data_IF_884224621896
#
_entry.id   IF_884224621896
#
_cell.length_a   1.000
_cell.length_b   1.000
_cell.length_c   1.000
_cell.angle_alpha   90.00
_cell.angle_beta   90.00
_cell.angle_gamma   90.00
#
_symmetry.space_group_name_H-M   'P 1'
#
loop_
_entity.id
_entity.type
_entity.pdbx_description
1 polymer ?
#
# COMPACT_ATOMS: atom_id res chain seq x y z
N UNK A 1 -9.65 13.63 21.23
CA UNK A 1 -9.93 12.59 20.84
C UNK A 1 -9.81 12.17 19.23
N UNK A 2 -10.76 13.49 18.63
CA UNK A 2 -10.56 13.39 17.14
C UNK A 2 -8.83 13.10 16.73
N UNK A 3 -8.03 14.12 17.35
CA UNK A 3 -6.62 14.33 16.86
C UNK A 3 -5.91 12.68 16.83
N UNK A 4 -6.51 12.07 18.32
CA UNK A 4 -5.64 10.67 18.26
C UNK A 4 -5.98 9.79 17.40
N UNK A 5 -7.13 9.65 16.64
CA UNK A 5 -7.95 8.73 15.87
C UNK A 5 -7.30 9.21 14.21
N UNK A 6 -6.99 10.36 13.99
CA UNK A 6 -6.39 11.29 12.59
C UNK A 6 -4.46 10.73 13.06
N UNK A 7 -3.98 10.67 13.93
CA UNK A 7 -2.68 10.28 14.22
C UNK A 7 -3.07 8.60 14.28
N UNK A 8 -3.81 7.42 14.36
CA UNK A 8 -3.46 6.36 13.97
C UNK A 8 -3.56 5.81 12.96
N UNK A 9 -5.27 6.80 12.17
CA UNK A 9 -5.07 6.86 10.30
C UNK A 9 -3.72 6.94 9.76
N UNK A 10 -3.08 8.25 9.85
CA UNK A 10 -1.61 8.13 9.31
C UNK A 10 -0.80 7.37 9.58
N UNK A 11 -0.72 6.94 10.41
CA UNK A 11 0.65 5.83 11.60
C UNK A 11 0.50 4.41 10.52
N UNK A 12 -0.91 4.32 10.49
CA UNK A 12 -1.21 2.98 9.08
C UNK A 12 -1.32 3.25 8.13
N UNK A 13 -1.40 4.25 7.23
CA UNK A 13 -1.01 5.27 5.93
C UNK A 13 0.57 4.36 5.67
N UNK A 14 1.00 5.48 6.66
CA UNK A 14 2.84 5.63 6.84
C UNK A 14 3.40 3.75 6.48
N UNK A 15 2.30 3.05 7.79
CA UNK A 15 3.04 1.35 7.38
C UNK A 15 2.25 0.35 6.26
N UNK A 16 1.13 0.99 5.71
CA UNK A 16 0.64 0.57 4.13
C UNK A 16 1.75 1.27 2.97
N UNK A 17 2.34 2.30 3.41
CA UNK A 17 3.01 2.85 1.97
C UNK A 17 4.26 2.27 2.26
N UNK A 18 4.79 2.14 3.21
CA UNK A 18 6.09 1.57 3.22
C UNK A 18 6.04 -0.07 2.91
N UNK A 19 5.10 -0.89 3.43
CA UNK A 19 4.95 -2.67 2.75
C UNK A 19 4.71 -2.26 1.61
N UNK A 20 3.86 -0.94 0.95
CA UNK A 20 3.64 -1.05 -0.88
C UNK A 20 5.33 -1.05 -1.49
N UNK A 21 6.25 -0.02 -0.69
CA UNK A 21 7.50 -0.17 -1.54
C UNK A 21 8.18 -1.11 -1.12
N UNK A 22 7.76 -2.33 -0.34
CA UNK A 22 8.82 -3.44 0.16
C UNK A 22 8.34 -4.78 -0.64
N UNK A 23 6.92 -4.70 -1.09
CA UNK A 23 6.44 -5.15 -2.33
C UNK A 23 7.04 -5.28 -3.99
N UNK A 24 6.91 -3.60 -4.25
CA UNK A 24 7.36 -3.27 -4.81
C UNK A 24 9.56 -3.80 -5.51
N UNK A 25 9.73 -3.47 -4.50
CA UNK A 25 11.45 -3.44 -4.21
C UNK A 25 11.36 -5.51 -4.24
N UNK A 26 10.76 -6.16 -3.46
CA UNK A 26 10.25 -7.78 -3.96
C UNK A 26 9.95 -8.54 -5.08
N UNK A 27 9.10 -7.45 -5.57
CA UNK A 27 8.81 -7.81 -7.50
C UNK A 27 9.83 -7.34 -8.33
N UNK A 28 10.73 -6.29 -8.05
CA UNK A 28 11.51 -6.14 -9.16
C UNK A 28 13.21 -7.23 -8.90
N UNK A 29 13.04 -7.46 -7.33
CA UNK A 29 14.26 -8.46 -6.67
C UNK A 29 13.84 -9.72 -7.51
N UNK A 30 12.70 -10.34 -7.74
CA UNK A 30 12.11 -11.45 -8.23
C UNK A 30 11.88 -11.21 -9.74
N UNK A 31 12.08 -10.29 -10.73
CA UNK A 31 11.55 -9.96 -11.81
C UNK A 31 13.21 -10.05 -12.32
N UNK A 32 14.44 -9.86 -11.69
CA UNK A 32 16.15 -9.50 -11.86
C UNK A 32 16.45 -10.97 -11.84
N UNK A 33 15.37 -12.08 -10.66
CA UNK A 33 15.99 -13.24 -10.02
C UNK A 33 15.70 -13.91 -11.61
N UNK A 34 14.72 -13.92 -12.09
CA UNK A 34 13.78 -14.45 -13.09
C UNK A 34 12.88 -15.91 -12.16
N UNK A 35 12.78 -15.64 -11.17
CA UNK A 35 11.60 -15.94 -10.99
C UNK A 35 9.81 -15.93 -11.82
N UNK A 36 9.35 -17.66 -11.48
CA UNK A 36 8.19 -17.73 -12.18
C UNK A 36 6.96 -16.22 -12.22
N UNK A 37 6.14 -16.35 -13.29
CA UNK A 37 5.45 -15.34 -13.48
C UNK A 37 4.59 -15.25 -12.87
N UNK A 38 3.68 -17.09 -12.20
CA UNK A 38 2.65 -16.51 -11.61
C UNK A 38 2.98 -15.88 -9.97
N UNK A 39 3.70 -16.09 -9.41
CA UNK A 39 4.32 -15.85 -8.12
C UNK A 39 4.70 -14.24 -8.09
N UNK A 40 5.33 -13.69 -9.40
CA UNK A 40 5.06 -11.78 -9.46
C UNK A 40 4.07 -11.82 -9.56
N UNK A 41 2.59 -12.14 -10.38
CA UNK A 41 1.30 -12.02 -10.61
C UNK A 41 0.76 -11.94 -8.81
N UNK A 42 1.25 -13.22 -8.44
CA UNK A 42 0.56 -12.99 -6.76
C UNK A 42 0.85 -11.93 -6.34
N UNK A 43 2.45 -11.45 -6.35
CA UNK A 43 3.28 -10.46 -5.43
C UNK A 43 2.41 -9.06 -6.33
N UNK A 44 2.00 -8.82 -7.71
CA UNK A 44 1.03 -7.47 -7.96
C UNK A 44 0.02 -7.72 -7.36
N UNK A 45 -0.62 -8.39 -7.19
CA UNK A 45 -2.32 -8.71 -6.31
C UNK A 45 -2.21 -8.61 -4.95
N UNK A 46 -0.88 -8.43 -4.38
CA UNK A 46 -1.25 -8.16 -3.32
C UNK A 46 -0.90 -6.91 -3.26
N UNK A 47 -0.17 -6.77 -4.16
CA UNK A 47 0.63 -5.24 -4.03
C UNK A 47 -0.64 -4.18 -3.96
N UNK A 48 -1.53 -4.54 -5.20
CA UNK A 48 -2.46 -3.66 -5.62
C UNK A 48 -3.52 -3.40 -3.97
N UNK A 49 -3.88 -5.01 -3.39
CA UNK A 49 -5.06 -4.68 -2.63
C UNK A 49 -4.41 -3.79 -0.95
N UNK A 50 -3.22 -3.79 -1.22
CA UNK A 50 -2.64 -2.97 -0.15
C UNK A 50 -2.57 -1.56 -0.75
N UNK A 51 -2.49 -0.83 -1.76
CA UNK A 51 -2.87 0.48 -2.81
C UNK A 51 -4.33 0.87 -2.51
N UNK A 52 -5.21 -0.46 -2.46
CA UNK A 52 -6.70 -0.30 -2.49
C UNK A 52 -6.66 0.13 -1.13
N UNK A 53 -6.40 -0.56 -0.25
CA UNK A 53 -5.93 -0.12 1.31
C UNK A 53 -5.92 1.04 2.13
N UNK A 54 -4.64 1.87 1.07
CA UNK A 54 -4.43 2.64 1.31
C UNK A 54 -4.89 4.05 0.74
N UNK A 55 -5.58 4.05 -0.32
CA UNK A 55 -6.31 4.54 -1.03
C UNK A 55 -7.79 5.12 -0.33
N UNK A 56 -8.22 3.89 0.01
CA UNK A 56 -9.24 3.82 1.12
C UNK A 56 -9.32 4.37 2.60
N UNK A 57 -7.75 4.46 3.38
CA UNK A 57 -7.40 5.49 4.45
C UNK A 57 -7.31 6.90 3.89
N UNK A 58 -6.41 6.62 3.18
CA UNK A 58 -6.28 8.48 2.56
C UNK A 58 -7.63 9.04 2.32
N UNK A 59 -8.81 8.36 1.69
CA UNK A 59 -10.21 9.20 1.44
C UNK A 59 -10.69 9.11 3.02
N UNK A 60 -10.43 8.62 3.96
CA UNK A 60 -10.98 8.70 5.40
C UNK A 60 -10.23 9.93 6.02
N UNK A 61 -9.09 10.24 5.62
CA UNK A 61 -8.37 11.80 6.05
C UNK A 61 -8.49 12.68 4.82
N UNK A 62 -8.80 12.62 4.04
CA UNK A 62 -9.10 13.40 2.74
C UNK A 62 -10.77 13.87 2.20
N UNK A 63 -11.53 13.33 2.96
CA UNK A 63 -12.77 13.64 2.70
C UNK A 63 -12.96 15.02 1.70
N UNK A 64 -12.32 16.21 1.45
CA UNK A 64 -12.36 17.59 1.68
C UNK A 64 -11.41 18.43 0.40
N UNK A 65 -10.77 17.05 -0.84
CA UNK A 65 -10.05 17.93 -1.54
C UNK A 65 -10.68 17.32 -3.30
N UNK A 66 -11.67 16.34 -2.91
CA UNK A 66 -11.96 15.85 -4.51
C UNK A 66 -13.63 16.51 -4.52
N UNK A 67 -14.54 17.27 -4.15
CA UNK A 67 -15.49 17.74 -4.77
C UNK A 67 -15.96 18.37 -6.16
#
# INVERSE_FOLDING_TARGET
MADQEQAEIRLSVARLRQEHTDFDLAINAMMQTGCNQLSIQRMKKKKLAIKDQLSKLEDKIIPDIIA
#
